data_IF_328020046918
#
_entry.id   IF_328020046918
#
_cell.length_a   1.000
_cell.length_b   1.000
_cell.length_c   1.000
_cell.angle_alpha   90.00
_cell.angle_beta   90.00
_cell.angle_gamma   90.00
#
_symmetry.space_group_name_H-M   'P 1'
#
loop_
_entity.id
_entity.type
_entity.pdbx_description
1 polymer ?
#
# COMPACT_ATOMS: atom_id res chain seq x y z
N UNK A 1 4.59 -4.43 34.84
CA UNK A 1 4.24 -3.23 34.19
C UNK A 1 4.62 -4.48 32.63
N UNK A 2 3.32 -4.88 32.44
CA UNK A 2 3.02 -6.31 31.49
C UNK A 2 2.91 -5.45 30.81
N UNK A 3 4.07 -5.70 29.45
CA UNK A 3 4.41 -5.81 27.68
C UNK A 3 4.00 -7.00 27.49
N UNK A 4 2.56 -6.46 26.82
CA UNK A 4 1.90 -7.68 25.52
C UNK A 4 2.53 -7.66 24.28
N UNK A 5 2.05 -8.58 23.43
CA UNK A 5 2.79 -8.90 22.02
C UNK A 5 2.57 -7.98 22.06
N UNK A 6 3.58 -7.26 20.25
CA UNK A 6 3.75 -6.40 19.59
C UNK A 6 3.68 -6.93 18.15
N UNK A 7 2.61 -6.62 18.03
CA UNK A 7 2.20 -7.60 16.45
C UNK A 7 2.52 -5.96 15.98
N UNK A 8 3.68 -6.09 14.89
CA UNK A 8 3.87 -4.63 14.27
C UNK A 8 3.56 -5.42 12.93
N UNK A 9 2.53 -4.64 11.83
CA UNK A 9 2.23 -5.16 10.71
C UNK A 9 2.99 -3.44 9.66
N UNK A 10 3.35 -4.06 8.63
CA UNK A 10 3.77 -3.01 7.92
C UNK A 10 3.47 -3.37 6.29
N UNK A 11 2.41 -2.14 6.50
CA UNK A 11 1.90 -1.34 4.97
C UNK A 11 2.32 -0.83 4.28
N UNK A 12 2.86 -1.10 2.80
CA UNK A 12 3.58 -0.11 1.64
C UNK A 12 2.57 0.74 1.34
N UNK A 13 3.32 1.87 1.20
CA UNK A 13 2.95 3.32 0.17
C UNK A 13 3.63 3.52 -0.72
N UNK A 14 3.22 3.61 -2.24
CA UNK A 14 3.78 4.87 -2.91
C UNK A 14 4.64 6.20 -2.81
N UNK A 15 5.94 5.89 -3.14
CA UNK A 15 6.56 7.43 -2.76
C UNK A 15 7.51 7.12 -3.84
N UNK A 16 7.56 8.13 -5.03
CA UNK A 16 8.32 8.42 -6.28
C UNK A 16 9.02 9.25 -5.61
N UNK A 17 10.74 9.59 -6.49
CA UNK A 17 10.95 11.10 -5.95
C UNK A 17 9.92 12.17 -6.63
N UNK A 18 10.65 12.98 -6.30
CA UNK A 18 9.35 14.42 -6.20
C UNK A 18 10.37 15.34 -7.26
N UNK A 19 9.79 15.35 -8.26
CA UNK A 19 9.73 16.35 -8.95
C UNK A 19 9.16 17.50 -9.25
N UNK A 20 9.73 19.09 -8.92
CA UNK A 20 8.46 19.66 -8.94
C UNK A 20 7.84 20.08 -10.14
N UNK A 21 6.58 19.27 -9.98
CA UNK A 21 5.68 19.35 -11.13
C UNK A 21 4.99 18.06 -11.26
N UNK A 22 4.75 17.31 -10.55
CA UNK A 22 4.46 15.61 -10.93
C UNK A 22 3.59 15.47 -9.69
N UNK A 23 2.43 15.53 -9.96
CA UNK A 23 1.28 15.02 -8.64
C UNK A 23 1.41 13.63 -8.50
N UNK A 24 1.45 13.51 -7.00
CA UNK A 24 1.70 11.76 -6.71
C UNK A 24 0.65 10.96 -7.43
N UNK A 25 0.80 9.88 -8.49
CA UNK A 25 0.28 8.83 -9.08
C UNK A 25 -0.61 8.28 -6.97
N UNK A 26 -1.99 8.55 -7.51
CA UNK A 26 -2.69 8.31 -6.19
C UNK A 26 -2.20 6.43 -5.68
N UNK A 27 -1.99 6.86 -4.40
CA UNK A 27 -1.50 5.54 -3.49
C UNK A 27 -2.52 4.81 -3.89
N UNK A 28 -1.94 3.45 -4.16
CA UNK A 28 -3.41 2.36 -4.27
C UNK A 28 -2.56 1.88 -3.08
N UNK A 29 -3.44 1.54 -1.99
CA UNK A 29 -3.43 0.72 -1.10
C UNK A 29 -4.25 0.17 -1.05
N UNK A 30 -5.36 -0.60 -1.64
CA UNK A 30 -6.45 -1.90 -1.79
C UNK A 30 -5.63 -3.00 -1.90
N UNK A 31 -4.75 -3.03 -2.48
CA UNK A 31 -3.93 -3.88 -2.71
C UNK A 31 -2.50 -4.40 -1.80
N UNK A 32 -2.83 -3.40 -0.90
CA UNK A 32 -1.37 -3.46 -0.21
C UNK A 32 -1.41 -4.64 0.64
N UNK A 33 -0.38 -5.69 0.05
CA UNK A 33 0.23 -6.93 1.09
C UNK A 33 0.58 -6.57 2.58
N UNK A 34 0.36 -7.44 3.49
CA UNK A 34 0.55 -6.46 4.98
C UNK A 34 1.95 -7.43 5.05
N UNK A 35 3.16 -6.98 5.38
CA UNK A 35 4.24 -7.90 5.79
C UNK A 35 4.40 -7.80 7.42
N UNK A 36 5.29 -8.55 7.93
CA UNK A 36 5.66 -9.16 9.19
C UNK A 36 7.27 -9.13 8.83
N UNK A 37 8.11 -9.22 10.51
CA UNK A 37 9.42 -9.35 10.48
C UNK A 37 9.42 -11.30 10.66
N UNK A 38 10.39 -11.98 10.45
CA UNK A 38 10.03 -13.49 10.70
C UNK A 38 9.83 -13.65 11.58
N UNK A 39 10.20 -13.10 12.82
CA UNK A 39 9.94 -13.07 14.54
C UNK A 39 8.92 -13.04 14.99
N UNK A 40 8.21 -12.35 14.31
CA UNK A 40 6.75 -11.74 14.82
C UNK A 40 5.94 -12.64 14.82
N UNK A 41 5.50 -13.36 13.92
CA UNK A 41 4.57 -15.03 13.98
C UNK A 41 4.94 -16.10 15.11
N UNK A 42 5.97 -16.07 15.88
CA UNK A 42 6.41 -16.64 16.94
C UNK A 42 6.26 -16.27 18.47
N UNK A 43 6.45 -14.35 18.33
CA UNK A 43 5.79 -13.68 19.16
C UNK A 43 4.57 -13.71 19.52
N UNK A 44 3.56 -13.90 18.66
CA UNK A 44 2.00 -13.87 18.20
C UNK A 44 1.66 -15.47 19.08
N UNK A 45 2.18 -16.32 18.67
CA UNK A 45 2.17 -17.74 18.82
C UNK A 45 2.32 -17.83 20.63
N UNK A 46 3.55 -17.03 21.47
CA UNK A 46 4.23 -17.22 22.49
C UNK A 46 3.11 -16.11 23.36
N UNK A 47 2.66 -15.60 23.19
CA UNK A 47 1.68 -14.12 24.22
C UNK A 47 0.08 -14.70 23.41
N UNK A 48 -0.32 -15.03 22.25
CA UNK A 48 -1.80 -15.23 22.50
C UNK A 48 -2.74 -15.86 23.92
N UNK A 49 -2.12 -16.65 24.29
CA UNK A 49 -2.72 -16.84 25.72
C UNK A 49 -2.64 -15.78 26.66
N UNK A 50 -1.92 -15.05 26.81
CA UNK A 50 -1.54 -13.64 27.91
C UNK A 50 -2.70 -12.48 27.11
N UNK A 51 -2.42 -12.52 26.06
CA UNK A 51 -3.61 -11.41 25.36
C UNK A 51 -4.87 -11.63 25.93
N UNK A 52 -5.23 -13.28 25.13
CA UNK A 52 -7.04 -13.80 25.10
C UNK A 52 -7.23 -13.60 26.76
N UNK A 53 -6.30 -13.38 27.85
CA UNK A 53 -6.51 -13.73 28.87
C UNK A 53 -6.83 -12.03 29.39
N UNK A 54 -5.90 -11.27 29.25
CA UNK A 54 -5.85 -9.85 29.20
C UNK A 54 -7.53 -9.49 28.79
N UNK A 55 -7.88 -9.68 27.72
CA UNK A 55 -9.27 -9.28 26.88
C UNK A 55 -10.48 -10.50 27.50
N UNK A 56 -10.33 -10.74 28.50
CA UNK A 56 -11.71 -12.22 28.95
C UNK A 56 -11.74 -12.53 28.23
N UNK A 57 -11.44 -12.80 26.90
CA UNK A 57 -11.85 -13.85 25.82
C UNK A 57 -11.19 -15.45 25.60
N UNK A 58 -12.20 -16.66 25.17
CA UNK A 58 -11.26 -17.86 25.64
C UNK A 58 -10.19 -17.79 24.47
N UNK A 59 -8.80 -18.47 24.80
CA UNK A 59 -7.77 -18.59 23.29
C UNK A 59 -8.33 -19.09 22.30
N UNK A 60 -9.01 -20.08 22.21
CA UNK A 60 -9.67 -20.84 21.03
C UNK A 60 -10.43 -20.28 20.42
N UNK A 61 -10.90 -19.20 20.65
CA UNK A 61 -11.81 -18.64 19.62
C UNK A 61 -11.40 -17.07 19.15
N UNK A 62 -9.96 -16.98 19.63
CA UNK A 62 -8.99 -16.27 18.98
C UNK A 62 -8.28 -16.77 17.71
N UNK A 63 -7.71 -17.83 18.80
CA UNK A 63 -6.83 -18.78 17.41
C UNK A 63 -7.46 -19.07 16.16
N UNK A 64 -8.70 -19.50 16.47
CA UNK A 64 -9.06 -20.39 14.96
C UNK A 64 -8.97 -19.19 13.76
N UNK A 65 -9.62 -17.97 14.05
CA UNK A 65 -10.31 -17.06 13.40
C UNK A 65 -8.55 -16.42 12.58
N UNK A 66 -7.62 -15.74 13.98
CA UNK A 66 -6.33 -15.44 13.59
C UNK A 66 -5.85 -16.48 12.57
N UNK A 67 -5.68 -17.52 12.73
CA UNK A 67 -4.59 -18.72 12.15
C UNK A 67 -5.73 -18.78 10.63
N UNK A 68 -6.80 -18.69 10.38
CA UNK A 68 -7.83 -19.36 9.10
C UNK A 68 -7.97 -18.16 8.26
N UNK A 69 -7.80 -16.60 9.23
CA UNK A 69 -8.25 -15.58 8.52
C UNK A 69 -7.27 -14.38 8.30
N UNK A 70 -6.98 -14.08 9.29
CA UNK A 70 -5.59 -13.28 9.51
C UNK A 70 -4.70 -13.29 8.74
N UNK A 71 -3.33 -14.53 9.24
CA UNK A 71 -2.48 -15.05 9.17
C UNK A 71 -2.37 -15.78 7.56
N UNK A 72 -2.83 -16.00 6.59
CA UNK A 72 -3.39 -16.83 5.30
C UNK A 72 -2.84 -15.15 4.46
N UNK A 73 -3.49 -13.53 5.15
CA UNK A 73 -4.05 -12.48 4.58
C UNK A 73 -2.07 -11.95 4.58
N UNK A 74 -1.17 -12.04 5.64
CA UNK A 74 0.06 -11.61 5.75
C UNK A 74 1.58 -12.36 5.22
N UNK A 75 2.29 -11.79 4.76
CA UNK A 75 3.61 -12.01 4.21
C UNK A 75 4.78 -12.05 5.51
N UNK A 76 5.27 -13.11 5.54
CA UNK A 76 6.70 -12.90 6.65
C UNK A 76 7.95 -12.98 5.70
N UNK A 77 8.58 -11.84 5.74
CA UNK A 77 9.57 -11.07 4.83
C UNK A 77 11.01 -12.04 6.13
N UNK A 78 11.78 -12.73 5.90
CA UNK A 78 12.74 -12.46 6.59
C UNK A 78 14.15 -11.70 5.60
N UNK A 79 14.78 -10.80 6.49
CA UNK A 79 15.97 -10.36 6.01
C UNK A 79 17.25 -10.70 6.70
N UNK A 80 18.61 -10.09 5.95
CA UNK A 80 19.77 -10.43 5.98
C UNK A 80 20.02 -9.67 6.86
N UNK A 81 21.31 -9.84 8.23
CA UNK A 81 21.92 -9.19 9.12
C UNK A 81 22.49 -7.86 8.56
N UNK A 82 22.40 -7.59 7.36
CA UNK A 82 22.95 -6.52 6.84
C UNK A 82 21.52 -5.55 6.63
N UNK A 83 20.11 -6.02 6.35
CA UNK A 83 19.34 -5.13 6.37
C UNK A 83 19.30 -4.46 7.78
N UNK A 84 19.48 -4.76 8.97
CA UNK A 84 19.21 -4.40 10.47
C UNK A 84 20.19 -3.29 10.29
N UNK A 85 21.48 -3.49 9.86
CA UNK A 85 22.25 -2.13 10.09
C UNK A 85 22.11 -1.16 9.16
N UNK A 86 20.58 -0.88 8.54
CA UNK A 86 20.47 0.43 7.85
C UNK A 86 20.32 1.61 8.89
N UNK A 87 20.49 2.79 8.66
CA UNK A 87 20.28 3.68 9.55
C UNK A 87 19.32 4.51 10.08
N UNK A 88 17.72 3.94 9.69
CA UNK A 88 16.76 4.40 10.85
C UNK A 88 16.80 3.43 12.10
N UNK A 89 16.92 2.01 11.48
CA UNK A 89 16.75 0.86 12.34
C UNK A 89 17.62 0.86 13.92
N UNK A 90 19.17 1.58 13.56
CA UNK A 90 20.21 2.47 14.12
C UNK A 90 19.36 2.88 15.32
N UNK A 91 18.36 3.48 15.30
CA UNK A 91 18.24 4.41 16.32
C UNK A 91 17.09 3.71 17.62
N UNK A 92 16.38 2.62 17.16
CA UNK A 92 15.60 1.65 17.56
C UNK A 92 16.97 0.43 18.31
N UNK A 93 17.80 0.79 17.72
CA UNK A 93 19.20 -0.41 18.28
C UNK A 93 19.97 0.66 19.84
N UNK A 94 19.42 1.47 19.57
CA UNK A 94 20.14 2.20 20.90
C UNK A 94 19.61 1.78 22.34
N UNK A 95 20.47 1.62 23.13
CA UNK A 95 20.07 0.53 24.36
C UNK A 95 21.11 1.02 25.27
N UNK A 96 21.67 2.40 25.34
CA UNK A 96 22.72 2.83 26.07
C UNK A 96 21.62 3.20 27.83
N UNK A 97 22.32 2.36 28.45
CA UNK A 97 21.55 2.57 30.22
C UNK A 97 21.37 4.34 30.82
N UNK A 98 22.61 5.23 29.99
CA UNK A 98 22.92 6.28 30.32
C UNK A 98 22.25 7.33 29.58
N UNK A 99 21.60 7.00 28.49
CA UNK A 99 20.44 8.15 27.58
C UNK A 99 19.00 7.62 28.45
N UNK A 100 18.45 8.99 28.63
CA UNK A 100 17.13 9.21 28.76
C UNK A 100 16.09 8.09 28.60
N UNK A 101 15.01 7.25 29.38
CA UNK A 101 14.39 6.52 28.61
C UNK A 101 13.47 7.00 27.48
N UNK A 102 12.92 8.16 27.44
CA UNK A 102 12.68 8.32 26.15
C UNK A 102 13.49 8.09 24.71
N UNK A 103 14.83 7.83 24.77
CA UNK A 103 15.83 7.83 23.88
C UNK A 103 16.24 6.67 24.04
N UNK A 104 15.87 5.48 24.92
CA UNK A 104 16.06 4.18 24.65
C UNK A 104 14.95 3.41 23.56
N UNK A 105 15.88 2.53 22.77
CA UNK A 105 15.32 1.98 21.82
C UNK A 105 14.98 0.41 22.32
N UNK A 106 14.36 -0.41 21.41
CA UNK A 106 13.98 -1.66 22.15
C UNK A 106 14.52 -3.06 21.00
N UNK A 107 15.85 -3.38 21.05
CA UNK A 107 16.80 -4.09 20.09
C UNK A 107 15.65 -4.86 19.21
N UNK A 108 14.50 -5.87 20.23
CA UNK A 108 13.40 -6.57 19.53
C UNK A 108 12.36 -6.04 18.77
N UNK A 109 12.47 -4.64 18.43
CA UNK A 109 11.68 -4.24 17.36
C UNK A 109 12.49 -3.89 16.19
N UNK A 110 13.71 -3.96 16.46
CA UNK A 110 14.84 -3.53 15.40
C UNK A 110 14.40 -4.30 13.94
N UNK A 111 14.48 -5.78 13.64
CA UNK A 111 13.74 -6.70 12.19
C UNK A 111 12.82 -5.81 12.35
N UNK A 112 11.59 -5.45 12.75
CA UNK A 112 10.33 -4.77 12.12
C UNK A 112 11.11 -3.34 11.62
N UNK A 113 10.89 -2.26 12.59
CA UNK A 113 12.12 -1.28 11.75
C UNK A 113 12.81 -1.67 10.87
N UNK A 114 13.93 -2.58 10.22
CA UNK A 114 13.96 -3.39 9.48
C UNK A 114 13.12 -3.75 7.94
N UNK A 115 12.67 -4.22 8.08
CA UNK A 115 11.49 -4.30 7.25
C UNK A 115 10.90 -3.27 6.71
N UNK A 116 10.07 -2.44 7.72
CA UNK A 116 9.81 -0.92 7.00
C UNK A 116 10.95 -0.16 6.50
N UNK A 117 11.67 -0.15 6.44
CA UNK A 117 13.23 0.70 5.95
C UNK A 117 13.43 -0.09 4.50
N UNK A 118 13.24 -1.27 4.80
CA UNK A 118 13.43 -2.36 3.49
C UNK A 118 12.53 -2.50 2.32
N UNK A 119 11.23 -2.18 2.88
CA UNK A 119 9.99 -2.34 2.24
C UNK A 119 9.51 -0.79 1.90
N UNK A 120 9.90 0.32 2.34
CA UNK A 120 9.72 1.48 2.32
C UNK A 120 9.34 1.84 0.72
N UNK A 121 8.32 3.18 0.69
CA UNK A 121 7.68 3.79 1.55
C UNK A 121 6.30 2.75 2.39
N UNK A 122 6.28 2.92 3.51
CA UNK A 122 5.48 2.09 4.63
C UNK A 122 4.51 2.93 6.08
N UNK A 123 4.15 2.44 6.19
CA UNK A 123 3.30 2.59 7.29
C UNK A 123 3.62 1.51 8.50
N UNK A 124 3.80 1.67 9.93
CA UNK A 124 3.82 1.04 11.13
C UNK A 124 2.59 0.85 11.60
N UNK A 125 2.10 -0.16 11.99
CA UNK A 125 1.02 -0.64 12.59
C UNK A 125 1.50 -1.40 13.93
N UNK A 126 1.54 -0.73 15.05
CA UNK A 126 1.74 -1.17 16.52
C UNK A 126 1.02 -0.41 17.76
N UNK A 127 1.05 -1.26 18.47
CA UNK A 127 1.10 -0.57 19.97
C UNK A 127 1.83 -0.28 20.80
N UNK A 128 3.10 -0.66 20.36
CA UNK A 128 4.56 -0.17 20.56
C UNK A 128 4.75 1.25 20.68
N UNK A 129 5.38 1.68 22.05
CA UNK A 129 5.61 2.80 22.25
C UNK A 129 7.16 3.49 21.56
N UNK A 130 7.53 2.45 21.47
CA UNK A 130 9.11 2.73 20.73
C UNK A 130 9.04 2.97 19.58
N UNK A 131 8.31 3.32 18.48
CA UNK A 131 7.88 3.26 17.09
C UNK A 131 7.30 4.26 17.77
N UNK A 132 6.46 5.22 18.23
CA UNK A 132 5.46 6.72 19.16
C UNK A 132 6.84 7.76 19.15
N UNK A 133 8.10 6.88 20.18
CA UNK A 133 8.44 7.58 20.46
C UNK A 133 9.81 8.09 19.41
N UNK A 134 9.95 7.73 18.53
CA UNK A 134 10.87 7.66 17.40
C UNK A 134 10.06 8.21 16.23
N UNK A 135 8.94 8.90 16.26
CA UNK A 135 8.28 9.28 15.01
C UNK A 135 8.05 8.62 13.59
N UNK A 136 7.62 6.82 14.25
CA UNK A 136 8.03 6.06 13.13
C UNK A 136 5.97 5.43 13.15
N UNK A 137 5.95 5.51 14.08
CA UNK A 137 4.28 4.87 14.27
C UNK A 137 3.30 6.29 15.19
N UNK A 138 1.96 6.08 14.89
CA UNK A 138 1.12 6.53 15.98
C UNK A 138 0.45 5.85 16.52
N UNK A 139 0.53 6.33 18.03
CA UNK A 139 -0.39 5.34 19.37
C UNK A 139 -0.98 4.79 19.27
N UNK A 140 -2.26 5.11 18.80
CA UNK A 140 -3.29 4.90 18.57
C UNK A 140 -3.52 4.24 17.26
N UNK A 141 -3.15 3.20 17.30
CA UNK A 141 -3.32 2.11 16.21
C UNK A 141 -5.01 1.90 15.36
N UNK A 142 -5.72 1.79 16.37
CA UNK A 142 -7.03 1.66 16.03
C UNK A 142 -7.74 2.44 15.18
N UNK A 143 -7.68 3.88 15.35
CA UNK A 143 -7.65 4.98 14.40
C UNK A 143 -7.02 4.83 13.18
N UNK A 144 -5.67 4.82 13.27
CA UNK A 144 -4.50 4.40 12.17
C UNK A 144 -5.57 2.85 11.19
N UNK A 145 -5.44 2.11 11.74
CA UNK A 145 -6.14 0.84 11.16
C UNK A 145 -7.55 1.12 10.19
N UNK A 146 -8.75 1.71 10.70
CA UNK A 146 -9.80 2.12 10.56
C UNK A 146 -9.83 3.01 9.24
N UNK A 147 -8.76 3.90 9.39
CA UNK A 147 -8.56 4.66 8.64
C UNK A 147 -7.39 4.43 6.84
N UNK A 148 -6.65 3.26 7.86
CA UNK A 148 -6.21 2.28 6.74
C UNK A 148 -7.14 1.46 5.78
N UNK A 149 -8.34 0.96 6.65
CA UNK A 149 -9.43 0.33 5.63
C UNK A 149 -10.47 0.99 5.02
N UNK A 150 -10.34 2.26 5.64
CA UNK A 150 -11.30 3.58 4.85
C UNK A 150 -10.80 4.28 3.72
N UNK A 151 -9.71 3.92 3.40
CA UNK A 151 -8.67 4.11 2.24
C UNK A 151 -8.57 2.77 1.20
N UNK A 152 -8.69 1.76 1.75
CA UNK A 152 -8.46 0.53 1.12
C UNK A 152 -10.18 0.47 0.40
N UNK A 153 -10.89 0.96 1.30
CA UNK A 153 -12.57 0.90 0.53
C UNK A 153 -12.56 2.00 -0.38
N UNK A 154 -12.46 3.62 0.33
CA UNK A 154 -12.43 4.31 -1.37
C UNK A 154 -11.42 4.01 -2.37
N UNK A 155 -10.81 3.23 -2.67
CA UNK A 155 -9.81 2.96 -3.26
C UNK A 155 -10.56 1.85 -4.26
N UNK A 156 -10.47 0.47 -4.21
CA UNK A 156 -11.82 -0.32 -4.00
C UNK A 156 -12.78 0.11 -4.90
N UNK A 157 -13.18 1.03 -4.32
CA UNK A 157 -15.03 1.80 -4.81
C UNK A 157 -14.29 2.75 -6.01
N UNK A 158 -13.41 3.24 -6.38
CA UNK A 158 -13.00 3.99 -6.99
C UNK A 158 -12.16 2.97 -8.21
N UNK A 159 -11.28 1.77 -7.85
CA UNK A 159 -10.91 1.06 -8.95
C UNK A 159 -12.08 -0.20 -9.64
N UNK A 160 -13.42 -0.34 -8.65
CA UNK A 160 -14.66 -0.71 -9.11
C UNK A 160 -15.18 0.05 -10.40
N UNK A 161 -15.34 1.34 -10.12
CA UNK A 161 -15.85 2.47 -10.84
C UNK A 161 -15.05 2.78 -12.17
N UNK A 162 -13.77 2.29 -12.28
CA UNK A 162 -12.59 2.48 -13.32
C UNK A 162 -13.11 0.99 -14.11
N UNK A 163 -13.45 -0.18 -13.68
CA UNK A 163 -13.47 -1.55 -14.19
C UNK A 163 -15.02 -1.29 -15.25
N UNK A 164 -16.31 -1.02 -14.56
CA UNK A 164 -17.24 -0.68 -14.75
C UNK A 164 -16.89 0.66 -15.66
N UNK A 165 -16.67 1.53 -15.91
CA UNK A 165 -16.18 2.57 -16.68
C UNK A 165 -15.71 1.58 -17.83
N UNK A 166 -14.56 0.62 -17.84
CA UNK A 166 -13.75 -0.22 -18.66
C UNK A 166 -14.82 -0.92 -19.46
N UNK A 167 -15.68 -1.99 -18.54
CA UNK A 167 -16.59 -2.70 -19.32
C UNK A 167 -17.54 -1.91 -19.99
N UNK A 168 -17.99 -0.59 -19.56
CA UNK A 168 -18.88 0.24 -20.50
C UNK A 168 -18.58 0.55 -21.87
N UNK A 169 -16.83 0.78 -21.39
CA UNK A 169 -16.11 1.25 -22.83
C UNK A 169 -16.80 0.15 -23.55
N UNK A 170 -15.97 -1.26 -23.68
CA UNK A 170 -15.96 -2.16 -24.40
C UNK A 170 -17.25 -2.51 -25.46
N UNK A 171 -18.66 -2.15 -24.19
CA UNK A 171 -19.75 -2.29 -25.02
C UNK A 171 -19.91 -1.25 -26.30
N UNK A 172 -19.64 0.27 -26.11
CA UNK A 172 -19.92 1.34 -27.14
C UNK A 172 -18.89 1.23 -28.34
N UNK A 173 -17.58 0.51 -28.32
CA UNK A 173 -16.94 0.49 -29.54
C UNK A 173 -15.90 1.26 -30.04
N UNK A 174 -15.29 1.31 -30.91
CA UNK A 174 -13.65 1.60 -31.48
C UNK A 174 -13.65 2.86 -31.40
N UNK A 175 -14.45 4.02 -31.29
CA UNK A 175 -14.26 5.60 -31.85
C UNK A 175 -13.79 6.42 -31.02
N UNK A 176 -14.02 5.66 -29.57
CA UNK A 176 -13.72 6.76 -28.17
C UNK A 176 -12.39 6.25 -27.87
N UNK A 177 -11.25 5.64 -28.51
CA UNK A 177 -10.01 5.65 -27.89
C UNK A 177 -8.84 6.52 -27.80
N UNK A 178 -9.16 7.88 -28.35
CA UNK A 178 -8.24 8.29 -28.31
C UNK A 178 -8.59 9.98 -26.78
N UNK A 179 -9.84 9.73 -26.85
CA UNK A 179 -10.81 10.66 -25.20
C UNK A 179 -10.59 9.82 -24.35
N UNK A 180 -10.83 8.74 -24.37
CA UNK A 180 -10.72 7.44 -22.53
C UNK A 180 -9.38 7.62 -21.86
N UNK A 181 -8.30 7.73 -22.17
CA UNK A 181 -6.90 8.00 -21.83
C UNK A 181 -6.84 9.08 -21.07
N UNK A 182 -7.92 10.32 -21.26
CA UNK A 182 -7.85 11.58 -20.94
C UNK A 182 -9.52 11.81 -19.94
N UNK A 183 -10.04 11.00 -19.89
CA UNK A 183 -11.66 10.64 -18.95
C UNK A 183 -11.27 9.54 -17.81
N UNK A 184 -10.44 8.62 -18.02
CA UNK A 184 -9.89 7.47 -16.98
C UNK A 184 -9.21 8.26 -15.58
N UNK A 185 -8.93 9.41 -16.12
CA UNK A 185 -7.34 10.30 -14.76
C UNK A 185 -8.62 11.19 -14.31
N UNK A 186 -9.82 11.79 -14.72
CA UNK A 186 -10.41 12.80 -14.66
C UNK A 186 -11.79 12.75 -14.70
N UNK A 187 -13.13 13.39 -13.64
CA UNK A 187 -14.69 13.04 -14.44
C UNK A 187 -14.94 14.39 -14.52
N UNK A 188 -13.82 15.40 -14.75
CA UNK A 188 -14.07 16.54 -15.28
C UNK A 188 -13.58 16.60 -16.74
N UNK A 189 -12.77 15.79 -17.48
CA UNK A 189 -12.67 15.27 -18.84
C UNK A 189 -13.60 14.56 -18.97
N UNK A 190 -14.09 14.04 -18.48
CA UNK A 190 -15.69 13.28 -19.09
C UNK A 190 -16.25 13.88 -19.30
N UNK A 191 -17.37 14.91 -18.69
CA UNK A 191 -17.85 16.12 -18.84
C UNK A 191 -17.76 16.75 -19.91
N UNK A 192 -16.54 17.37 -19.75
CA UNK A 192 -16.15 17.42 -21.29
C UNK A 192 -15.73 16.98 -22.69
N UNK A 193 -15.75 16.10 -22.66
CA UNK A 193 -15.75 15.30 -23.23
C UNK A 193 -17.74 14.95 -24.20
N UNK A 194 -18.19 14.72 -23.26
CA UNK A 194 -19.49 14.75 -23.31
C UNK A 194 -19.91 16.39 -23.38
N UNK A 195 -19.47 17.09 -22.96
CA UNK A 195 -19.88 18.63 -23.41
C UNK A 195 -19.60 19.27 -25.03
N UNK A 196 -18.38 18.44 -25.09
CA UNK A 196 -17.49 18.53 -26.77
C UNK A 196 -18.32 17.55 -27.49
N UNK A 197 -19.39 16.55 -27.41
CA UNK A 197 -19.74 15.42 -28.23
C UNK A 197 -21.12 16.16 -28.50
N UNK A 198 -21.54 16.59 -27.86
CA UNK A 198 -22.99 18.03 -27.77
C UNK A 198 -22.77 18.95 -28.61
N UNK A 199 -21.74 19.55 -28.21
CA UNK A 199 -21.64 20.32 -29.11
C UNK A 199 -20.99 20.20 -31.14
N UNK A 200 -20.09 19.33 -30.81
CA UNK A 200 -20.35 18.42 -32.59
C UNK A 200 -21.55 18.31 -33.04
N UNK A 201 -22.62 18.06 -32.15
CA UNK A 201 -23.88 17.40 -32.62
C UNK A 201 -24.67 18.23 -33.20
N UNK A 202 -24.47 19.72 -32.19
CA UNK A 202 -24.96 21.24 -32.64
C UNK A 202 -24.56 21.83 -33.96
N UNK A 203 -23.27 21.69 -33.60
CA UNK A 203 -22.22 22.03 -35.27
C UNK A 203 -23.04 21.89 -36.44
N UNK A 204 -23.46 20.63 -36.39
CA UNK A 204 -24.20 19.42 -37.33
C UNK A 204 -25.23 19.56 -37.82
N UNK A 205 -25.96 20.41 -36.97
CA UNK A 205 -27.62 20.22 -37.04
C UNK A 205 -28.12 19.18 -36.42
N UNK A 206 -27.60 18.57 -36.25
CA UNK A 206 -28.38 17.23 -35.24
C UNK A 206 -29.21 17.52 -34.43
N UNK A 207 -28.69 19.10 -33.51
CA UNK A 207 -29.29 19.32 -32.27
C UNK A 207 -29.66 20.38 -32.72
N UNK A 208 -30.91 20.73 -31.67
CA UNK A 208 -31.24 22.52 -31.51
C UNK A 208 -31.04 23.34 -30.63
N UNK A 209 -30.59 24.48 -30.48
CA UNK A 209 -29.93 25.38 -29.77
C UNK A 209 -30.79 25.20 -28.10
N UNK A 210 -31.60 24.81 -28.32
CA UNK A 210 -32.71 24.25 -26.86
C UNK A 210 -32.45 23.30 -26.34
N UNK A 211 -32.50 22.39 -27.29
CA UNK A 211 -31.94 20.45 -27.14
C UNK A 211 -30.90 20.32 -26.22
N UNK A 212 -30.06 21.40 -27.31
CA UNK A 212 -28.09 21.14 -26.36
C UNK A 212 -28.35 22.15 -24.84
N UNK A 213 -28.82 23.20 -24.68
CA UNK A 213 -28.78 23.64 -23.27
C UNK A 213 -29.30 23.04 -22.55
N UNK A 214 -30.14 22.32 -22.95
CA UNK A 214 -31.26 21.37 -22.11
C UNK A 214 -30.48 19.79 -21.77
N UNK A 215 -30.23 19.18 -22.91
CA UNK A 215 -29.28 18.31 -22.30
C UNK A 215 -28.05 19.14 -21.76
N UNK A 216 -27.16 20.05 -21.44
CA UNK A 216 -26.36 20.19 -20.96
C UNK A 216 -26.27 20.58 -19.67
N UNK A 217 -27.58 20.73 -19.34
CA UNK A 217 -27.96 21.53 -18.17
C UNK A 217 -28.28 20.16 -17.28
N UNK A 218 -28.85 19.03 -17.79
CA UNK A 218 -29.30 17.45 -17.13
C UNK A 218 -27.79 17.17 -17.00
N UNK A 219 -26.92 16.96 -17.87
CA UNK A 219 -25.53 16.66 -17.44
C UNK A 219 -25.00 17.22 -16.39
N UNK A 220 -24.96 18.69 -16.09
CA UNK A 220 -24.27 19.16 -15.55
C UNK A 220 -24.84 19.17 -14.06
N UNK A 221 -26.47 19.17 -14.06
CA UNK A 221 -27.42 18.57 -12.43
C UNK A 221 -27.13 16.86 -12.17
N UNK A 222 -26.90 15.74 -13.49
CA UNK A 222 -26.29 14.53 -13.05
C UNK A 222 -24.89 14.84 -12.29
N UNK A 223 -23.87 15.44 -12.97
CA UNK A 223 -22.65 15.25 -12.71
C UNK A 223 -22.42 16.29 -11.41
N UNK A 224 -23.49 16.91 -10.68
CA UNK A 224 -23.04 17.65 -9.30
C UNK A 224 -23.03 16.69 -8.42
N UNK A 225 -23.80 15.54 -8.24
CA UNK A 225 -23.66 14.87 -6.67
C UNK A 225 -22.45 14.17 -6.67
N UNK A 226 -21.82 13.31 -8.12
CA UNK A 226 -20.59 12.62 -8.14
C UNK A 226 -19.47 13.21 -7.97
N UNK A 227 -19.59 14.65 -8.09
CA UNK A 227 -18.70 16.07 -8.31
C UNK A 227 -18.05 16.00 -6.73
N UNK A 228 -19.17 16.26 -5.71
CA UNK A 228 -19.27 16.92 -4.50
C UNK A 228 -19.60 15.81 -3.48
N UNK A 229 -19.59 14.51 -4.00
CA UNK A 229 -18.80 13.53 -3.34
C UNK A 229 -17.65 12.82 -3.84
N UNK A 230 -17.01 13.39 -4.84
CA UNK A 230 -15.57 12.71 -5.09
C UNK A 230 -14.68 13.78 -4.66
N UNK A 231 -14.97 15.15 -4.62
CA UNK A 231 -14.31 16.13 -3.46
C UNK A 231 -14.10 15.87 -2.52
N UNK A 232 -15.29 15.03 -2.33
CA UNK A 232 -15.05 15.14 -0.36
C UNK A 232 -14.76 14.04 0.14
N UNK A 233 -14.90 12.68 -0.93
CA UNK A 233 -13.82 11.62 -0.86
C UNK A 233 -12.12 11.93 -1.25
N UNK A 234 -12.02 12.92 -1.95
CA UNK A 234 -10.60 13.32 -2.03
C UNK A 234 -9.97 14.23 -0.91
N UNK A 235 -10.77 14.83 -0.51
CA UNK A 235 -10.60 15.57 1.05
C UNK A 235 -10.14 14.61 2.02
N UNK A 236 -11.08 13.78 2.40
CA UNK A 236 -11.16 12.34 3.06
C UNK A 236 -9.73 11.85 3.13
N UNK A 237 -9.92 11.46 1.63
CA UNK A 237 -8.24 10.26 1.35
C UNK A 237 -7.23 11.31 1.67
N UNK A 238 -6.57 13.18 1.33
CA UNK A 238 -5.65 13.68 1.86
C UNK A 238 -5.61 13.67 3.36
N UNK A 239 -7.24 13.75 3.96
CA UNK A 239 -6.94 14.21 5.61
C UNK A 239 -6.37 13.09 6.50
N UNK A 240 -7.04 11.44 5.91
CA UNK A 240 -6.63 10.35 6.17
C UNK A 240 -4.62 10.44 6.22
N UNK A 241 -4.44 10.57 4.58
CA UNK A 241 -3.05 10.11 4.32
C UNK A 241 -1.68 11.27 5.16
N UNK A 242 -2.49 12.40 4.93
CA UNK A 242 -1.57 13.36 6.11
C UNK A 242 -1.58 13.14 7.41
N UNK A 243 -2.15 12.32 7.90
CA UNK A 243 -2.30 12.05 9.06
C UNK A 243 -1.61 10.50 9.38
N UNK A 244 -1.08 9.72 7.86
CA UNK A 244 -0.27 8.57 8.26
C UNK A 244 1.28 8.95 8.70
N UNK A 245 2.00 8.26 9.67
CA UNK A 245 3.11 8.23 10.00
C UNK A 245 3.86 6.99 8.76
N UNK A 246 4.73 7.83 7.87
CA UNK A 246 5.11 6.68 6.25
C UNK A 246 6.51 6.83 6.78
N UNK A 247 7.23 5.50 6.53
CA UNK A 247 8.57 5.32 7.08
C UNK A 247 8.99 5.59 5.81
N UNK A 248 10.06 6.24 4.88
CA UNK A 248 10.58 6.48 3.87
C UNK A 248 11.60 5.60 3.74
N UNK A 249 11.85 5.52 2.41
CA UNK A 249 13.13 4.33 1.86
C UNK A 249 14.30 5.19 2.41
N UNK A 250 15.47 4.85 2.18
CA UNK A 250 16.97 5.29 1.84
C UNK A 250 16.95 5.69 0.84
N UNK A 251 17.91 7.41 0.67
CA UNK A 251 18.19 8.07 -0.88
C UNK A 251 18.29 7.04 -2.05
N UNK A 252 19.56 6.27 -1.38
CA UNK A 252 20.33 5.14 -2.49
C UNK A 252 19.96 3.73 -1.95
N UNK A 253 18.57 3.10 -2.56
CA UNK A 253 18.64 1.93 -1.90
C UNK A 253 19.04 0.92 -3.14
N UNK A 254 19.23 -0.55 -2.68
CA UNK A 254 19.98 -1.57 -3.30
C UNK A 254 18.90 -2.18 -4.27
N UNK A 255 19.48 -3.21 -5.01
CA UNK A 255 18.87 -3.81 -6.36
C UNK A 255 18.00 -4.63 -5.85
N UNK A 256 18.27 -4.96 -4.35
CA UNK A 256 17.38 -5.92 -2.88
C UNK A 256 16.29 -5.13 -2.68
N UNK A 257 16.35 -4.14 -2.59
CA UNK A 257 15.37 -3.05 -1.74
C UNK A 257 14.46 -2.61 -3.06
N UNK A 258 14.61 -2.04 -3.96
CA UNK A 258 14.32 -1.93 -5.52
C UNK A 258 13.28 -2.67 -5.69
N UNK A 259 14.41 -4.11 -5.79
CA UNK A 259 13.19 -5.39 -6.43
C UNK A 259 12.08 -5.69 -5.11
N UNK A 260 12.39 -5.62 -3.78
CA UNK A 260 11.29 -6.20 -2.95
C UNK A 260 10.19 -4.87 -2.62
N UNK A 261 10.69 -3.71 -3.05
CA UNK A 261 9.12 -2.79 -2.72
C UNK A 261 8.13 -2.89 -4.18
N UNK A 262 9.06 -3.25 -5.22
CA UNK A 262 8.22 -3.22 -6.41
C UNK A 262 7.34 -4.25 -6.17
N UNK A 263 8.20 -5.52 -5.45
CA UNK A 263 6.81 -6.57 -5.39
C UNK A 263 5.79 -6.81 -4.45
N UNK A 264 6.37 -6.14 -3.45
CA UNK A 264 5.76 -6.12 -2.17
C UNK A 264 4.37 -4.73 -2.65
N UNK A 265 4.72 -4.38 -3.12
CA UNK A 265 3.34 -2.88 -3.83
C UNK A 265 3.03 -3.57 -4.46
N UNK A 266 3.50 -4.62 -5.56
CA UNK A 266 2.38 -4.98 -7.11
C UNK A 266 1.48 -6.22 -6.66
N UNK A 267 1.72 -6.91 -5.01
CA UNK A 267 1.36 -7.87 -4.65
C UNK A 267 1.50 -9.37 -6.01
N UNK A 268 1.74 -9.42 -6.48
CA UNK A 268 2.18 -10.54 -7.50
C UNK A 268 3.50 -10.73 -7.45
N UNK A 269 3.73 -12.17 -7.92
CA UNK A 269 4.76 -12.93 -8.52
C UNK A 269 5.36 -12.44 -9.86
N UNK A 270 6.35 -12.17 -10.08
CA UNK A 270 6.88 -11.37 -11.48
C UNK A 270 8.44 -12.28 -11.74
N UNK A 271 8.76 -12.50 -12.85
CA UNK A 271 9.75 -12.90 -13.21
C UNK A 271 10.65 -11.89 -13.68
N UNK A 272 11.95 -12.08 -13.42
CA UNK A 272 13.18 -11.53 -13.56
C UNK A 272 13.28 -10.26 -14.90
N UNK A 273 12.31 -10.87 -15.52
CA UNK A 273 12.56 -9.99 -17.16
C UNK A 273 11.35 -8.84 -16.44
N UNK A 274 10.22 -9.66 -16.54
CA UNK A 274 9.31 -8.56 -15.82
C UNK A 274 9.29 -7.22 -15.05
N UNK A 275 10.08 -7.83 -14.17
CA UNK A 275 10.75 -6.96 -13.09
C UNK A 275 11.71 -5.85 -13.13
N UNK A 276 12.60 -5.66 -14.41
CA UNK A 276 13.36 -5.22 -15.19
C UNK A 276 12.53 -4.51 -15.53
N UNK A 277 11.79 -4.38 -16.59
CA UNK A 277 10.51 -3.99 -17.57
C UNK A 277 10.07 -2.96 -16.21
N UNK A 278 9.46 -3.36 -15.23
CA UNK A 278 8.54 -2.44 -14.58
C UNK A 278 9.11 -1.41 -13.64
N UNK A 279 10.58 -1.75 -13.38
CA UNK A 279 11.85 -1.29 -12.93
C UNK A 279 11.95 -0.12 -13.55
N UNK A 280 12.41 -0.30 -14.65
CA UNK A 280 12.03 0.78 -16.02
C UNK A 280 11.72 1.71 -15.83
N UNK A 281 10.03 1.58 -15.81
CA UNK A 281 9.21 2.72 -15.59
C UNK A 281 9.05 3.33 -14.94
N UNK A 282 9.89 3.06 -13.78
CA UNK A 282 9.68 3.64 -12.76
C UNK A 282 11.70 4.58 -12.71
N UNK A 283 12.11 4.41 -13.79
CA UNK A 283 13.51 4.94 -13.83
C UNK A 283 14.68 4.25 -13.43
N UNK A 284 14.66 3.36 -12.90
CA UNK A 284 15.72 2.35 -12.14
C UNK A 284 15.73 1.31 -13.00
N UNK A 285 17.31 1.62 -13.42
CA UNK A 285 17.87 0.81 -14.71
C UNK A 285 18.40 -0.33 -13.83
N UNK A 286 17.88 -1.59 -13.74
CA UNK A 286 18.68 -2.74 -13.06
C UNK A 286 18.33 -4.17 -14.32
N UNK A 287 19.75 -4.31 -14.64
CA UNK A 287 19.52 -5.74 -15.35
C UNK A 287 18.56 -7.15 -14.83
N UNK A 288 18.42 -7.65 -16.04
CA UNK A 288 17.55 -8.99 -15.48
C UNK A 288 18.62 -9.88 -14.84
N UNK A 289 19.75 -9.77 -15.36
CA UNK A 289 20.51 -11.06 -14.94
C UNK A 289 21.13 -10.46 -13.71
N UNK A 290 21.17 -9.47 -13.00
CA UNK A 290 21.32 -9.05 -11.62
C UNK A 290 20.54 -9.52 -10.98
N UNK A 291 19.47 -9.35 -11.28
CA UNK A 291 17.53 -9.65 -10.42
C UNK A 291 18.25 -11.00 -10.41
N UNK A 292 18.63 -12.37 -11.45
CA UNK A 292 18.86 -13.23 -11.52
C UNK A 292 19.76 -13.48 -10.50
N UNK A 293 20.64 -13.12 -9.87
CA UNK A 293 21.58 -13.28 -9.06
C UNK A 293 21.64 -12.79 -7.65
N UNK A 294 20.98 -11.13 -7.37
CA UNK A 294 20.11 -11.16 -6.05
C UNK A 294 19.51 -11.64 -5.65
N UNK A 295 18.10 -11.84 -6.18
CA UNK A 295 16.89 -12.29 -5.75
C UNK A 295 17.26 -13.90 -5.20
N UNK A 296 17.55 -14.86 -5.54
CA UNK A 296 18.15 -16.29 -4.44
C UNK A 296 19.14 -16.11 -3.93
N UNK A 297 19.84 -14.80 -3.81
CA UNK A 297 20.85 -14.86 -2.45
C UNK A 297 20.28 -14.22 -1.39
N UNK A 298 19.15 -13.53 -1.40
CA UNK A 298 18.97 -12.61 -0.22
C UNK A 298 17.56 -13.55 -0.04
N UNK A 299 17.12 -13.30 1.41
CA UNK A 299 15.86 -14.17 2.52
C UNK A 299 14.71 -13.69 1.88
N UNK A 300 14.86 -12.21 1.75
CA UNK A 300 13.58 -11.77 1.73
C UNK A 300 12.62 -12.18 0.37
N UNK A 301 13.13 -12.84 -0.65
CA UNK A 301 12.47 -13.58 -1.84
C UNK A 301 12.52 -14.53 -1.46
N UNK A 302 11.12 -15.14 -2.14
CA UNK A 302 10.75 -16.46 -2.31
C UNK A 302 10.66 -16.25 -3.85
N UNK A 303 11.02 -17.97 -4.49
CA UNK A 303 10.92 -18.10 -6.10
C UNK A 303 9.25 -19.18 -5.62
N UNK A 304 8.60 -19.21 -6.84
CA UNK A 304 7.04 -19.65 -6.82
C UNK A 304 7.57 -20.17 -7.98
N UNK A 305 6.24 -21.38 -7.76
CA UNK A 305 6.38 -22.42 -9.23
C UNK A 305 6.88 -21.88 -10.44
N UNK A 306 8.04 -22.03 -10.87
CA UNK A 306 8.69 -21.54 -13.10
C UNK A 306 9.91 -20.19 -11.95
N UNK A 307 10.35 -19.31 -12.95
CA UNK A 307 11.31 -18.58 -12.51
C UNK A 307 10.74 -17.20 -11.98
N UNK A 308 9.69 -17.62 -11.27
CA UNK A 308 8.87 -16.10 -10.67
C UNK A 308 8.34 -15.50 -9.31
N UNK A 309 8.96 -14.45 -8.67
CA UNK A 309 9.51 -14.25 -7.58
C UNK A 309 8.12 -13.25 -6.62
N UNK A 310 8.86 -13.62 -5.89
CA UNK A 310 7.72 -12.63 -4.66
C UNK A 310 8.40 -12.39 -3.62
N UNK A 311 7.86 -11.54 -2.72
CA UNK A 311 8.68 -10.96 -1.20
C UNK A 311 7.83 -11.28 -0.26
N UNK A 312 8.45 -12.38 0.80
CA UNK A 312 8.04 -12.99 1.74
C UNK A 312 7.17 -14.42 1.52
N UNK A 313 7.20 -15.25 2.66
CA UNK A 313 6.69 -16.41 2.78
C UNK A 313 4.96 -15.90 2.93
N UNK A 314 3.79 -16.61 2.25
CA UNK A 314 2.67 -16.82 2.97
C UNK A 314 3.15 -17.26 4.59
N UNK A 315 1.72 -16.81 5.62
CA UNK A 315 1.47 -17.30 6.86
C UNK A 315 1.45 -18.72 6.61
N UNK A 316 0.86 -20.20 7.16
CA UNK A 316 0.10 -21.21 6.96
C UNK A 316 -0.78 -21.14 7.94
N UNK A 317 -0.62 -20.88 8.57
CA UNK A 317 -1.13 -21.16 10.63
C UNK A 317 -0.30 -21.34 11.23
N UNK A 318 -0.76 -21.89 12.78
CA UNK A 318 0.56 -21.74 13.90
C UNK A 318 1.19 -23.16 13.48
N UNK A 319 0.84 -23.86 12.44
CA UNK A 319 1.72 -25.28 12.96
C UNK A 319 3.25 -24.99 11.97
N UNK A 320 3.28 -24.06 11.30
CA UNK A 320 4.85 -23.56 10.35
C UNK A 320 5.48 -22.81 11.29
N UNK A 321 5.07 -22.58 13.18
CA UNK A 321 5.67 -21.52 13.96
C UNK A 321 6.54 -22.56 14.82
#
# INVERSE_FOLDING_TARGET
MIHGPRACRVGTAAAGPVRAGDQPDGAAWADAAAHLAAHVPGEIHEHLAKLADHYQVPERQVRRPLAEQILPALRVVDLEIRDHLAPQTRHILRVDPCLEPRHRGDPDDAPTMALAEFLGPCVIVTQDSVFSRFDFAVSDWIPLAQNLLRLAGLEAGAANALVLIDVAIRMFGAGVQRLAGLAVRNPVLAAAAAAGLLLWGHRRGHLSRGEWRQRLSRVGEAARPPREQGIAAMAEHRAISDSLLVVQPPSYPTVEQLAARYLARCGRSLTPGDLRDALARYGHTVPAAQLKRHMPAHRAFVRATGDVWTVGRPVQGFGDL
#
